data_IF_095496931877
#
_entry.id   IF_095496931877
#
_cell.length_a   1.000
_cell.length_b   1.000
_cell.length_c   1.000
_cell.angle_alpha   90.00
_cell.angle_beta   90.00
_cell.angle_gamma   90.00
#
_symmetry.space_group_name_H-M   'P 1'
#
loop_
_entity.id
_entity.type
_entity.pdbx_description
1 polymer ?
#
# COMPACT_ATOMS: atom_id res chain seq x y z
N UNK A 1 -7.15 26.34 -52.05
CA UNK A 1 -5.79 24.87 -51.43
C UNK A 1 -5.69 24.92 -49.91
N UNK A 2 -6.78 23.72 -49.44
CA UNK A 2 -7.13 23.59 -48.49
C UNK A 2 -6.90 22.44 -47.37
N UNK A 3 -5.58 22.45 -46.97
CA UNK A 3 -4.82 20.98 -46.54
C UNK A 3 -5.86 20.34 -45.44
N UNK A 4 -6.16 19.30 -45.51
CA UNK A 4 -6.83 18.38 -44.86
C UNK A 4 -6.26 17.38 -43.52
N UNK A 5 -5.84 17.77 -42.82
CA UNK A 5 -4.92 16.93 -41.72
C UNK A 5 -6.40 16.29 -40.97
N UNK A 6 -6.08 14.69 -41.54
CA UNK A 6 -6.39 13.28 -40.70
C UNK A 6 -5.66 13.22 -39.49
N UNK A 7 -6.31 13.12 -38.54
CA UNK A 7 -5.79 13.03 -37.26
C UNK A 7 -6.09 11.35 -37.44
N UNK A 8 -5.26 10.49 -37.30
CA UNK A 8 -5.13 9.40 -37.13
C UNK A 8 -5.38 8.30 -35.86
N UNK A 9 -6.85 8.28 -35.61
CA UNK A 9 -7.23 7.67 -34.34
C UNK A 9 -6.79 6.42 -34.08
N UNK A 10 -5.68 5.95 -33.49
CA UNK A 10 -4.80 4.60 -33.06
C UNK A 10 -5.94 3.51 -32.81
N UNK A 11 -6.37 2.61 -33.13
CA UNK A 11 -7.19 1.11 -32.83
C UNK A 11 -7.21 1.06 -31.87
N UNK A 12 -8.67 0.93 -31.17
CA UNK A 12 -9.03 0.61 -29.47
C UNK A 12 -8.90 -0.51 -29.37
N UNK A 13 -8.02 -1.34 -29.13
CA UNK A 13 -7.70 -2.32 -28.24
C UNK A 13 -8.83 -2.79 -27.61
N UNK A 14 -9.73 -3.75 -28.09
CA UNK A 14 -11.01 -4.05 -27.24
C UNK A 14 -10.89 -4.92 -25.90
N UNK A 15 -10.28 -4.44 -24.82
CA UNK A 15 -10.12 -5.07 -23.65
C UNK A 15 -11.71 -5.78 -23.70
N UNK A 16 -12.55 -6.21 -24.35
CA UNK A 16 -13.60 -6.81 -23.63
C UNK A 16 -13.92 -7.77 -22.59
N UNK A 17 -14.44 -7.27 -21.69
CA UNK A 17 -15.81 -7.70 -20.68
C UNK A 17 -15.29 -9.21 -20.39
N UNK A 18 -14.99 -9.32 -19.02
CA UNK A 18 -14.91 -10.34 -18.27
C UNK A 18 -14.01 -9.52 -17.13
N UNK A 19 -13.61 -8.62 -16.08
CA UNK A 19 -13.30 -8.12 -14.90
C UNK A 19 -14.65 -8.08 -14.13
N UNK A 20 -15.92 -9.61 -14.42
CA UNK A 20 -16.84 -9.68 -13.60
C UNK A 20 -16.31 -10.77 -12.53
N UNK A 21 -16.15 -10.99 -11.34
CA UNK A 21 -15.86 -12.09 -10.88
C UNK A 21 -15.36 -13.37 -10.75
N UNK A 22 -13.83 -13.40 -10.99
CA UNK A 22 -14.08 -14.32 -10.44
C UNK A 22 -13.57 -14.04 -8.56
N UNK A 23 -14.60 -13.85 -7.96
CA UNK A 23 -14.49 -13.88 -6.67
C UNK A 23 -15.03 -15.57 -6.69
N UNK A 24 -14.66 -16.56 -6.87
CA UNK A 24 -14.46 -17.63 -6.52
C UNK A 24 -13.72 -18.46 -6.03
N UNK A 25 -14.01 -18.12 -4.45
CA UNK A 25 -13.62 -18.66 -3.17
C UNK A 25 -13.35 -20.25 -3.31
N UNK A 26 -11.88 -20.84 -3.81
CA UNK A 26 -11.63 -22.05 -3.84
C UNK A 26 -11.21 -21.71 -2.07
N UNK A 27 -11.80 -21.97 -0.85
CA UNK A 27 -11.17 -22.42 0.02
C UNK A 27 -10.27 -23.89 0.04
N UNK A 28 -9.28 -24.01 -0.28
CA UNK A 28 -8.67 -25.31 -0.74
C UNK A 28 -7.86 -25.80 0.94
N UNK A 29 -7.95 -26.68 1.51
CA UNK A 29 -7.33 -27.16 2.52
C UNK A 29 -6.05 -27.48 2.54
N UNK A 30 -5.17 -26.02 3.31
CA UNK A 30 -3.78 -26.85 4.16
C UNK A 30 -3.69 -28.23 4.66
N UNK A 31 -3.94 -29.33 4.41
CA UNK A 31 -3.24 -30.30 5.35
C UNK A 31 -2.11 -30.57 5.22
N UNK A 32 -1.67 -30.02 6.12
CA UNK A 32 0.11 -30.48 7.31
C UNK A 32 -0.18 -31.69 7.54
N UNK A 33 0.72 -32.43 7.32
CA UNK A 33 1.01 -34.08 7.77
C UNK A 33 2.51 -33.72 7.89
N UNK A 34 2.77 -33.76 9.33
CA UNK A 34 3.85 -34.59 10.22
C UNK A 34 3.73 -34.12 11.70
N UNK A 35 3.34 -35.70 12.58
CA UNK A 35 3.23 -35.59 13.83
C UNK A 35 3.97 -37.08 14.13
N UNK A 36 4.50 -37.10 15.34
CA UNK A 36 5.31 -37.97 16.17
C UNK A 36 6.86 -37.84 15.99
N UNK A 37 7.73 -37.60 17.09
CA UNK A 37 7.15 -37.89 18.82
C UNK A 37 8.07 -37.71 19.81
N UNK A 38 7.67 -37.22 21.18
CA UNK A 38 8.08 -37.87 22.43
C UNK A 38 9.57 -37.26 22.90
N UNK A 39 8.97 -36.46 23.76
CA UNK A 39 10.05 -36.95 25.44
C UNK A 39 9.90 -35.53 26.24
N UNK A 40 8.92 -35.48 27.57
CA UNK A 40 8.49 -35.43 28.63
C UNK A 40 9.32 -34.66 30.11
N UNK A 41 8.36 -34.18 30.66
CA UNK A 41 8.62 -33.92 32.07
C UNK A 41 9.47 -32.46 32.58
N UNK A 42 8.53 -32.45 33.56
CA UNK A 42 8.65 -31.91 35.14
C UNK A 42 9.08 -30.31 35.06
N UNK A 43 7.66 -29.52 35.84
CA UNK A 43 8.06 -28.70 36.84
C UNK A 43 9.35 -27.48 37.19
N UNK A 44 8.62 -26.10 37.36
CA UNK A 44 8.16 -25.20 38.50
C UNK A 44 7.84 -23.34 38.35
N UNK A 45 7.58 -23.12 39.18
CA UNK A 45 6.93 -21.89 39.16
C UNK A 45 7.73 -20.66 39.56
N UNK A 46 8.23 -19.29 38.92
CA UNK A 46 7.91 -18.10 39.64
C UNK A 46 7.43 -16.91 38.25
N UNK A 47 7.00 -16.37 38.91
CA UNK A 47 7.11 -14.69 38.42
C UNK A 47 8.25 -14.18 39.45
N UNK A 48 8.70 -13.04 39.52
CA UNK A 48 8.39 -11.73 38.06
C UNK A 48 9.12 -11.21 37.82
N UNK A 49 9.30 -10.03 36.36
CA UNK A 49 9.47 -9.40 36.36
C UNK A 49 8.80 -8.21 35.18
N UNK A 50 8.69 -6.92 34.82
CA UNK A 50 8.52 -6.32 33.76
C UNK A 50 9.62 -5.74 33.21
N UNK A 51 9.41 -5.77 32.08
CA UNK A 51 10.12 -5.24 31.20
C UNK A 51 9.62 -4.10 30.30
N UNK A 52 10.69 -3.29 29.73
CA UNK A 52 10.56 -2.07 29.24
C UNK A 52 9.94 -2.18 27.84
N UNK A 53 8.88 -1.67 27.12
CA UNK A 53 8.21 -1.23 25.78
C UNK A 53 9.23 -0.14 25.56
N UNK A 54 10.45 -0.75 24.87
CA UNK A 54 10.94 0.07 24.15
C UNK A 54 9.38 0.22 22.64
N UNK A 55 9.37 1.66 22.69
CA UNK A 55 8.58 2.44 21.69
C UNK A 55 8.99 2.12 20.24
N UNK A 56 9.01 1.34 19.19
CA UNK A 56 9.16 1.46 18.26
C UNK A 56 8.40 1.98 17.58
N UNK A 57 8.91 3.33 17.03
CA UNK A 57 8.25 4.91 16.40
C UNK A 57 7.86 3.78 14.92
N UNK A 58 6.50 4.19 14.68
CA UNK A 58 5.96 3.59 13.52
C UNK A 58 6.50 4.67 12.04
N UNK A 59 7.07 3.89 10.98
CA UNK A 59 7.17 5.15 9.67
C UNK A 59 6.66 4.91 8.49
N UNK A 60 6.84 5.84 8.24
CA UNK A 60 6.12 6.60 6.74
C UNK A 60 6.07 5.10 5.91
N UNK A 61 4.76 5.21 5.26
CA UNK A 61 4.56 4.47 4.06
C UNK A 61 5.23 4.76 2.86
N UNK A 62 5.61 6.28 2.81
CA UNK A 62 6.06 7.16 2.16
C UNK A 62 7.25 7.55 2.33
N UNK A 63 8.50 7.25 1.75
CA UNK A 63 9.90 8.03 2.15
C UNK A 63 9.68 9.22 1.09
N UNK A 64 9.77 10.37 1.58
CA UNK A 64 10.81 11.37 0.97
C UNK A 64 11.33 11.39 0.07
N UNK A 65 11.72 11.80 -1.28
CA UNK A 65 12.65 11.48 -2.40
C UNK A 65 13.86 12.31 -2.02
N UNK A 66 14.91 11.67 -1.97
CA UNK A 66 16.27 12.31 -1.15
C UNK A 66 16.63 13.19 -1.93
N UNK A 67 15.59 13.73 -3.09
CA UNK A 67 16.45 14.62 -4.01
C UNK A 67 16.23 16.23 -3.51
N UNK A 68 16.76 16.60 -2.66
CA UNK A 68 16.71 18.34 -2.48
C UNK A 68 17.08 18.94 -1.10
N UNK A 69 18.14 18.67 -0.87
CA UNK A 69 18.78 19.52 0.21
C UNK A 69 20.56 19.29 0.58
N UNK A 70 21.44 19.12 0.20
CA UNK A 70 22.88 19.31 0.07
C UNK A 70 23.25 20.47 0.93
N UNK A 71 23.03 20.18 2.36
CA UNK A 71 23.51 21.01 3.28
C UNK A 71 24.24 20.22 4.62
N UNK A 72 25.30 20.69 4.66
CA UNK A 72 26.73 20.24 5.35
C UNK A 72 26.38 19.43 6.38
N UNK A 73 26.73 18.25 6.31
CA UNK A 73 26.90 17.06 7.29
C UNK A 73 28.25 17.18 8.17
N UNK A 74 28.53 17.32 9.73
CA UNK A 74 29.35 17.79 10.28
C UNK A 74 29.51 15.76 10.78
N UNK A 75 30.91 15.16 11.13
CA UNK A 75 31.04 14.56 11.73
C UNK A 75 30.46 12.99 12.76
N UNK A 76 29.36 13.93 13.29
CA UNK A 76 28.45 13.18 14.33
C UNK A 76 27.45 12.36 13.28
N UNK A 77 27.30 11.90 11.39
CA UNK A 77 26.37 11.24 11.39
C UNK A 77 26.27 10.05 10.55
N UNK A 78 27.87 9.52 10.59
CA UNK A 78 28.14 8.10 10.41
C UNK A 78 27.23 6.82 10.89
N UNK A 79 26.98 6.95 12.47
CA UNK A 79 26.20 6.50 13.35
C UNK A 79 24.72 6.62 12.60
N UNK A 80 24.44 7.37 11.59
CA UNK A 80 22.94 7.89 11.49
C UNK A 80 23.27 7.20 10.22
N UNK A 81 24.02 7.70 9.51
CA UNK A 81 24.28 6.56 7.66
C UNK A 81 23.91 5.06 8.13
N UNK A 82 24.67 4.87 8.81
CA UNK A 82 25.21 3.25 8.41
C UNK A 82 23.40 2.29 9.25
N UNK A 83 22.51 3.26 10.68
CA UNK A 83 21.38 2.60 10.74
C UNK A 83 20.62 2.96 9.57
N UNK A 84 20.43 4.33 8.71
CA UNK A 84 19.61 4.27 8.15
C UNK A 84 19.43 3.27 6.38
N UNK A 85 20.97 2.92 5.97
CA UNK A 85 21.40 2.25 5.31
C UNK A 85 20.68 0.83 5.55
N UNK A 86 21.03 0.24 6.76
CA UNK A 86 20.33 -1.40 7.39
C UNK A 86 18.27 -0.97 7.20
N UNK A 87 18.00 -0.10 7.29
CA UNK A 87 16.44 -0.12 7.07
C UNK A 87 16.15 0.29 5.74
N UNK A 88 16.90 1.02 4.42
CA UNK A 88 16.79 1.22 3.18
C UNK A 88 16.75 -1.05 2.60
N UNK A 89 17.14 -1.64 3.06
CA UNK A 89 17.73 -2.90 2.45
C UNK A 89 16.91 -4.37 3.46
N UNK A 90 15.93 -3.43 4.96
CA UNK A 90 14.90 -4.78 4.95
C UNK A 90 13.62 -4.39 4.57
N UNK A 91 12.79 -5.40 4.49
CA UNK A 91 11.60 -5.69 3.67
C UNK A 91 10.03 -4.56 4.85
N UNK A 92 9.37 -4.00 4.43
CA UNK A 92 8.56 -3.07 5.09
C UNK A 92 7.09 -3.55 4.99
N UNK A 93 6.43 -4.41 6.26
CA UNK A 93 5.04 -4.73 6.36
C UNK A 93 4.26 -2.98 6.21
N UNK A 94 2.89 -3.27 5.26
CA UNK A 94 2.10 -2.14 5.14
C UNK A 94 1.21 -2.78 5.74
N UNK A 95 0.12 -2.19 6.56
CA UNK A 95 -0.70 -2.77 7.26
C UNK A 95 -2.18 -1.71 6.59
N UNK A 96 -2.92 -1.67 6.07
CA UNK A 96 -3.86 -0.66 5.74
C UNK A 96 -5.48 -0.88 5.50
N UNK A 97 -6.28 -0.26 5.75
CA UNK A 97 -7.26 0.33 5.44
C UNK A 97 -8.05 1.35 5.17
N UNK A 98 -8.80 0.79 3.73
CA UNK A 98 -9.22 1.59 2.87
C UNK A 98 -11.00 2.15 3.05
N UNK A 99 -11.05 3.61 2.98
CA UNK A 99 -12.38 3.63 3.06
C UNK A 99 -13.20 4.91 1.82
N UNK A 100 -14.05 5.09 1.76
CA UNK A 100 -14.69 6.48 0.69
C UNK A 100 -15.16 7.61 1.24
N UNK A 101 -13.39 8.56 0.73
CA UNK A 101 -14.18 10.03 2.02
C UNK A 101 -15.48 10.54 0.94
N UNK A 102 -16.17 10.93 1.69
CA UNK A 102 -16.93 11.97 1.61
C UNK A 102 -16.61 13.59 1.14
N UNK A 103 -17.42 14.22 0.48
CA UNK A 103 -16.27 16.02 0.69
C UNK A 103 -16.78 16.34 2.12
N UNK A 104 -17.56 16.19 3.01
CA UNK A 104 -18.05 16.21 4.13
C UNK A 104 -16.49 15.71 5.58
N UNK A 105 -16.59 14.16 4.45
CA UNK A 105 -15.61 13.70 5.73
C UNK A 105 -14.11 14.17 5.60
N UNK A 106 -13.95 14.99 3.87
CA UNK A 106 -12.57 15.49 3.56
C UNK A 106 -12.24 16.91 4.78
N UNK A 107 -13.57 17.59 4.01
CA UNK A 107 -13.48 18.93 5.08
C UNK A 107 -13.08 18.47 6.77
N UNK A 108 -13.99 17.78 7.35
CA UNK A 108 -13.02 17.52 8.53
C UNK A 108 -12.36 16.52 8.74
N UNK A 109 -11.54 15.70 8.37
CA UNK A 109 -10.29 15.81 8.46
C UNK A 109 -9.00 16.69 8.18
N UNK A 110 -9.45 17.56 7.09
CA UNK A 110 -8.56 18.68 6.89
C UNK A 110 -8.63 19.42 7.97
N UNK A 111 -9.71 19.62 8.52
CA UNK A 111 -10.30 20.64 9.94
C UNK A 111 -9.58 20.32 11.07
N UNK A 112 -9.28 18.69 10.85
CA UNK A 112 -9.57 17.67 12.45
C UNK A 112 -10.52 18.76 13.64
N UNK A 113 -11.47 18.73 12.65
CA UNK A 113 -12.91 19.38 13.83
C UNK A 113 -13.93 18.10 14.35
N UNK A 114 -13.86 17.14 14.04
CA UNK A 114 -14.54 15.74 14.07
C UNK A 114 -14.71 16.01 16.00
N UNK A 115 -15.63 14.70 16.64
CA UNK A 115 -15.75 14.16 18.25
C UNK A 115 -15.32 12.98 18.58
N UNK A 116 -14.19 12.58 19.19
CA UNK A 116 -13.02 13.40 19.44
C UNK A 116 -12.26 13.85 18.11
N UNK A 117 -11.49 15.09 18.32
CA UNK A 117 -10.74 15.44 17.81
C UNK A 117 -9.18 14.39 17.70
N UNK A 118 -8.84 14.18 16.24
CA UNK A 118 -7.58 13.66 16.36
C UNK A 118 -6.37 13.94 17.47
N UNK A 119 -5.72 13.37 18.09
CA UNK A 119 -4.38 13.59 19.06
C UNK A 119 -3.68 12.79 19.18
N UNK A 120 -2.18 12.77 18.39
CA UNK A 120 -1.86 13.81 17.91
C UNK A 120 -2.53 13.94 16.66
N UNK A 121 -2.54 15.09 15.74
CA UNK A 121 -2.86 15.37 14.37
C UNK A 121 -1.44 16.18 13.55
N UNK A 122 -1.10 16.16 12.66
CA UNK A 122 0.12 16.98 11.83
C UNK A 122 -0.25 16.52 10.01
N UNK A 123 -0.73 17.21 9.25
CA UNK A 123 -0.14 17.51 8.02
C UNK A 123 1.16 17.14 7.18
N UNK A 124 1.11 16.45 6.54
CA UNK A 124 2.67 15.51 6.12
C UNK A 124 3.02 16.51 5.00
N UNK A 125 1.80 16.65 3.90
CA UNK A 125 1.99 17.67 3.16
C UNK A 125 0.90 16.76 1.78
N UNK A 126 1.39 17.29 0.49
CA UNK A 126 0.80 16.64 -1.04
C UNK A 126 1.42 16.62 -1.92
N UNK A 127 1.59 15.92 -2.58
CA UNK A 127 2.18 15.28 -4.09
C UNK A 127 1.77 15.14 -4.80
N UNK A 128 1.73 15.42 -5.85
CA UNK A 128 1.31 14.35 -7.56
C UNK A 128 2.81 13.08 -7.66
N UNK A 129 1.56 11.77 -7.60
CA UNK A 129 2.04 10.41 -7.93
C UNK A 129 2.03 9.95 -9.28
N UNK A 130 3.11 9.91 -9.97
CA UNK A 130 2.87 8.90 -11.27
C UNK A 130 3.18 7.64 -11.17
N UNK A 131 2.37 7.15 -11.18
CA UNK A 131 2.33 5.32 -11.67
C UNK A 131 2.04 4.51 -12.95
N UNK A 132 2.72 3.50 -13.24
CA UNK A 132 2.86 2.88 -13.70
C UNK A 132 2.88 1.46 -13.20
N UNK A 133 1.42 0.61 -13.88
CA UNK A 133 1.71 -0.71 -13.25
C UNK A 133 2.02 -1.58 -14.69
N UNK A 134 2.82 -2.80 -13.85
CA UNK A 134 3.19 -3.30 -15.01
C UNK A 134 2.51 -5.39 -14.67
N UNK A 135 1.95 -5.82 -15.56
CA UNK A 135 1.97 -7.32 -15.52
C UNK A 135 1.91 -8.00 -17.21
N UNK A 136 2.16 -9.26 -17.04
CA UNK A 136 1.92 -10.44 -18.65
C UNK A 136 0.90 -9.87 -18.88
N UNK A 137 0.57 -10.49 -20.10
CA UNK A 137 -0.42 -10.24 -21.08
C UNK A 137 -1.97 -11.65 -21.22
N UNK A 138 -1.20 -12.52 -20.09
CA UNK A 138 -2.43 -13.32 -19.15
C UNK A 138 -3.67 -12.72 -18.97
N UNK A 139 -4.86 -13.54 -18.88
CA UNK A 139 -5.79 -12.91 -18.30
C UNK A 139 -6.03 -12.88 -17.52
N UNK A 140 -6.28 -11.62 -16.39
CA UNK A 140 -6.19 -11.22 -15.20
C UNK A 140 -4.96 -10.88 -14.50
N UNK A 141 -3.61 -11.35 -15.53
CA UNK A 141 -2.41 -10.40 -14.95
C UNK A 141 -1.92 -11.59 -14.06
N UNK A 142 -0.82 -12.41 -14.58
CA UNK A 142 0.28 -13.33 -13.77
C UNK A 142 0.43 -13.06 -12.53
N UNK A 143 1.04 -11.89 -12.55
CA UNK A 143 1.74 -11.30 -10.85
C UNK A 143 0.51 -11.08 -10.35
N UNK A 144 -0.26 -10.22 -10.55
CA UNK A 144 -1.28 -9.78 -9.69
C UNK A 144 -2.15 -10.57 -9.27
N UNK A 145 -2.51 -11.60 -9.88
CA UNK A 145 -2.95 -12.43 -9.43
C UNK A 145 -2.78 -13.82 -8.19
N UNK A 146 -1.26 -14.03 -8.56
CA UNK A 146 -0.43 -14.27 -7.23
C UNK A 146 -0.29 -13.03 -6.31
N UNK A 147 -0.87 -12.12 -6.37
CA UNK A 147 -1.10 -11.02 -5.54
C UNK A 147 0.63 -10.31 -5.04
N UNK A 148 0.78 -9.99 -6.29
CA UNK A 148 2.27 -9.66 -6.65
C UNK A 148 2.29 -8.14 -7.49
N UNK A 149 2.48 -6.98 -6.89
CA UNK A 149 1.98 -5.80 -7.74
C UNK A 149 3.17 -5.13 -7.88
N UNK A 150 3.75 -4.99 -9.44
CA UNK A 150 5.06 -4.87 -9.86
C UNK A 150 4.66 -2.82 -10.41
N UNK A 151 5.24 -1.81 -10.10
CA UNK A 151 4.69 -0.66 -10.54
C UNK A 151 6.54 0.39 -10.66
N UNK A 152 6.18 1.00 -11.53
CA UNK A 152 7.18 2.55 -11.45
C UNK A 152 6.35 3.37 -10.79
N UNK A 153 6.63 4.26 -9.64
CA UNK A 153 6.67 5.42 -9.14
C UNK A 153 7.35 6.61 -9.27
N UNK A 154 7.08 7.83 -10.09
CA UNK A 154 7.73 8.73 -9.93
C UNK A 154 9.07 7.91 -10.92
N UNK A 155 9.06 6.95 -11.37
CA UNK A 155 10.37 7.11 -12.23
C UNK A 155 10.36 5.23 -11.35
N UNK A 156 10.75 5.06 -10.38
CA UNK A 156 11.38 4.25 -9.36
C UNK A 156 10.72 3.34 -9.41
N UNK A 157 11.20 2.15 -9.57
CA UNK A 157 10.64 0.73 -9.78
C UNK A 157 10.29 -0.13 -8.09
N UNK A 158 8.98 -0.31 -8.16
CA UNK A 158 8.78 -0.88 -6.51
C UNK A 158 8.00 -2.35 -6.75
N UNK A 159 7.90 -2.49 -5.78
CA UNK A 159 7.28 -4.24 -5.52
C UNK A 159 6.33 -4.21 -4.44
N UNK A 160 5.22 -4.71 -4.64
CA UNK A 160 4.51 -5.12 -2.75
C UNK A 160 3.64 -6.27 -3.63
N UNK A 161 4.03 -7.31 -2.27
CA UNK A 161 3.46 -8.67 -2.06
C UNK A 161 2.25 -8.68 -1.05
N UNK A 162 1.48 -8.87 -1.83
CA UNK A 162 0.19 -8.86 -0.64
C UNK A 162 0.64 -10.47 0.35
N UNK A 163 0.02 -9.98 1.49
CA UNK A 163 0.45 -11.36 2.67
C UNK A 163 -0.86 -11.76 2.81
N UNK A 164 -2.06 -10.48 3.32
CA UNK A 164 -3.25 -10.96 3.69
C UNK A 164 -4.02 -10.21 3.62
N UNK A 165 -5.24 -10.26 3.54
CA UNK A 165 -6.61 -9.73 2.94
C UNK A 165 -7.10 -9.41 1.83
N UNK A 166 -8.69 -8.22 1.67
CA UNK A 166 -9.38 -8.64 0.53
C UNK A 166 -9.12 -6.91 -0.33
N UNK A 167 -10.18 -6.18 -0.62
CA UNK A 167 -10.61 -4.99 -1.03
C UNK A 167 -10.10 -4.10 -0.47
N UNK A 168 -10.72 -4.02 1.08
CA UNK A 168 -10.72 -3.07 2.16
C UNK A 168 -9.72 -3.10 3.12
N UNK A 169 -9.22 -4.15 3.60
CA UNK A 169 -8.54 -4.31 4.60
C UNK A 169 -7.29 -5.12 3.76
N UNK A 170 -6.17 -4.80 4.08
CA UNK A 170 -4.67 -5.74 3.23
C UNK A 170 -3.38 -4.97 3.87
N UNK A 171 -3.17 -6.06 3.49
CA UNK A 171 -1.37 -5.73 4.06
C UNK A 171 -0.31 -6.68 2.64
N UNK A 172 0.30 -5.89 2.53
CA UNK A 172 1.57 -5.42 1.73
C UNK A 172 2.81 -5.86 2.69
N UNK A 173 3.75 -6.39 1.98
CA UNK A 173 5.30 -6.30 2.61
C UNK A 173 5.50 -5.87 1.14
N UNK A 174 6.25 -4.32 1.11
CA UNK A 174 6.82 -3.86 0.25
C UNK A 174 8.82 -3.89 0.33
N UNK A 175 8.81 -4.73 -0.90
CA UNK A 175 10.35 -5.33 -1.20
C UNK A 175 11.30 -4.44 -1.66
N UNK A 176 12.01 -4.13 -0.50
CA UNK A 176 13.24 -3.24 -0.71
C UNK A 176 14.69 -3.58 -0.99
N UNK A 177 14.57 -4.99 -0.54
CA UNK A 177 16.07 -5.41 -0.78
C UNK A 177 16.27 -5.82 -2.33
N UNK A 178 17.21 -5.69 -2.53
CA UNK A 178 17.98 -5.68 -3.86
C UNK A 178 17.86 -7.52 -4.75
N UNK A 179 18.36 -8.48 -3.91
CA UNK A 179 18.38 -9.37 -4.58
C UNK A 179 17.30 -9.99 -4.63
N UNK A 180 16.41 -9.69 -3.50
CA UNK A 180 14.87 -10.30 -3.90
C UNK A 180 13.94 -9.34 -5.12
N UNK A 181 14.34 -7.78 -5.11
CA UNK A 181 13.77 -7.40 -6.42
C UNK A 181 14.54 -7.97 -7.83
N UNK A 182 15.67 -8.15 -7.57
CA UNK A 182 16.48 -8.93 -8.68
C UNK A 182 15.77 -10.31 -9.75
N UNK A 183 15.42 -10.96 -7.84
CA UNK A 183 14.87 -12.04 -8.67
C UNK A 183 13.02 -12.07 -8.93
N UNK A 184 12.68 -11.19 -8.58
CA UNK A 184 11.53 -10.68 -9.19
C UNK A 184 11.92 -10.15 -10.69
N UNK A 185 12.56 -9.23 -10.74
CA UNK A 185 12.89 -8.79 -12.08
C UNK A 185 13.33 -10.36 -13.00
N UNK A 186 14.03 -11.04 -12.55
CA UNK A 186 14.29 -12.48 -13.49
C UNK A 186 13.49 -12.73 -14.01
N UNK A 187 12.38 -13.05 -13.17
CA UNK A 187 10.91 -13.61 -13.75
C UNK A 187 10.27 -12.77 -14.61
N UNK A 188 10.35 -11.71 -14.65
CA UNK A 188 9.99 -10.72 -16.10
C UNK A 188 11.14 -10.83 -17.21
N UNK A 189 12.16 -11.32 -17.29
CA UNK A 189 13.12 -11.53 -18.27
C UNK A 189 12.41 -12.82 -19.10
N UNK A 190 11.92 -14.07 -18.48
CA UNK A 190 11.51 -15.13 -18.41
C UNK A 190 9.76 -14.95 -18.71
N UNK A 191 8.73 -13.66 -18.99
CA UNK A 191 7.92 -13.07 -18.98
C UNK A 191 7.91 -12.28 -19.46
N UNK A 192 7.72 -11.53 -20.37
CA UNK A 192 7.22 -10.43 -20.90
C UNK A 192 6.38 -10.04 -20.25
N UNK A 193 6.41 -8.58 -19.67
CA UNK A 193 5.36 -8.20 -18.93
C UNK A 193 5.23 -6.65 -19.68
N UNK A 194 4.33 -5.94 -19.98
CA UNK A 194 4.17 -4.54 -20.22
C UNK A 194 2.98 -3.48 -19.36
N UNK A 195 3.35 -2.35 -19.57
CA UNK A 195 2.41 -1.32 -19.47
C UNK A 195 1.10 -1.77 -18.91
N UNK A 196 0.22 -2.29 -18.04
CA UNK A 196 -1.47 -2.56 -18.32
C UNK A 196 -2.08 -1.30 -17.52
N UNK A 197 -1.30 -0.64 -16.67
CA UNK A 197 -2.14 0.95 -16.27
C UNK A 197 -1.30 1.75 -16.00
N UNK A 198 -1.92 3.08 -16.23
CA UNK A 198 -0.76 4.18 -15.93
C UNK A 198 -1.74 5.27 -15.62
N UNK A 199 -1.58 6.51 -14.53
CA UNK A 199 -2.10 7.56 -14.13
C UNK A 199 -1.26 8.39 -13.15
N UNK A 200 -1.74 9.85 -12.74
CA UNK A 200 -1.24 10.49 -11.79
C UNK A 200 -2.47 10.54 -10.44
N UNK A 201 -1.78 10.95 -9.27
CA UNK A 201 -2.55 10.80 -8.25
C UNK A 201 -1.96 12.23 -7.46
N UNK A 202 -2.92 12.95 -7.29
CA UNK A 202 -3.07 13.63 -5.93
C UNK A 202 -3.51 13.08 -4.91
N UNK A 203 -1.85 12.81 -3.82
CA UNK A 203 -2.05 12.56 -2.68
C UNK A 203 -1.63 13.91 -1.59
N UNK A 204 -2.85 13.51 -0.50
CA UNK A 204 -2.49 14.20 0.55
C UNK A 204 -2.68 13.33 1.70
N UNK A 205 -1.44 13.49 2.51
CA UNK A 205 -0.91 12.87 4.18
C UNK A 205 -1.30 13.70 5.24
N UNK A 206 -1.11 13.19 6.23
CA UNK A 206 -1.53 13.37 7.60
C UNK A 206 -0.88 12.39 8.46
N UNK A 207 -0.24 12.47 9.77
CA UNK A 207 0.26 11.75 10.61
C UNK A 207 -0.66 11.58 11.48
N UNK A 208 -1.06 10.97 12.45
CA UNK A 208 -2.73 10.46 13.50
C UNK A 208 -1.97 9.75 13.84
N UNK A 209 -1.72 9.86 15.54
CA UNK A 209 -1.55 8.56 16.34
C UNK A 209 -0.34 7.93 16.06
N UNK A 210 -0.17 6.77 15.93
CA UNK A 210 0.21 5.82 15.20
C UNK A 210 0.52 5.77 14.16
N UNK A 211 -0.68 5.92 13.30
CA UNK A 211 -0.91 5.62 11.59
C UNK A 211 -0.53 6.98 11.08
N UNK A 212 -0.44 7.07 9.34
CA UNK A 212 -0.41 8.06 8.17
C UNK A 212 -2.15 7.07 7.73
N UNK A 213 -2.86 8.85 7.51
CA UNK A 213 -3.98 9.25 6.61
C UNK A 213 -3.69 9.20 5.74
N UNK A 214 -4.08 9.04 4.23
CA UNK A 214 -3.91 9.30 3.14
C UNK A 214 -5.06 9.51 2.77
N UNK A 215 -5.44 10.70 1.71
CA UNK A 215 -6.49 10.76 0.87
C UNK A 215 -6.04 10.84 -0.59
N UNK A 216 -6.26 9.99 -1.41
CA UNK A 216 -5.86 10.01 -2.68
C UNK A 216 -6.60 10.18 -4.19
N UNK A 217 -6.55 11.56 -4.37
CA UNK A 217 -7.41 11.97 -5.77
C UNK A 217 -6.86 11.43 -7.08
N UNK A 218 -7.01 10.38 -7.89
CA UNK A 218 -6.77 10.08 -9.09
C UNK A 218 -7.85 10.31 -10.23
N UNK A 219 -6.72 10.56 -11.22
CA UNK A 219 -7.70 11.04 -12.76
C UNK A 219 -7.14 9.91 -13.91
N UNK A 220 -7.88 9.22 -14.49
CA UNK A 220 -7.67 7.74 -15.09
C UNK A 220 -7.56 8.44 -16.91
N UNK A 221 -7.92 9.59 -17.01
CA UNK A 221 -8.23 10.64 -18.55
C UNK A 221 -7.38 11.16 -18.47
N UNK A 222 -8.15 12.20 -19.27
CA UNK A 222 -7.60 13.54 -19.43
C UNK A 222 -7.84 14.10 -17.94
N UNK A 223 -7.34 15.36 -17.83
CA UNK A 223 -7.18 16.26 -16.75
C UNK A 223 -8.86 17.06 -16.48
N UNK A 224 -9.81 16.89 -17.84
CA UNK A 224 -10.74 17.38 -17.77
C UNK A 224 -12.05 16.66 -17.70
N UNK A 225 -11.67 15.60 -17.81
CA UNK A 225 -12.98 14.10 -17.55
C UNK A 225 -12.98 14.40 -16.09
N UNK A 226 -13.71 14.56 -15.51
CA UNK A 226 -14.68 14.68 -14.04
C UNK A 226 -14.93 12.76 -14.23
N UNK A 227 -15.56 12.46 -14.70
CA UNK A 227 -16.13 10.90 -15.11
C UNK A 227 -14.80 9.87 -14.69
N UNK A 228 -13.85 10.12 -15.10
CA UNK A 228 -12.77 9.48 -15.09
C UNK A 228 -11.91 9.49 -13.25
N UNK A 229 -12.35 10.50 -13.01
CA UNK A 229 -11.91 10.49 -11.32
C UNK A 229 -12.28 9.90 -10.32
N UNK A 230 -11.41 9.21 -9.45
CA UNK A 230 -11.60 8.14 -8.61
C UNK A 230 -10.93 8.78 -7.12
N UNK A 231 -11.43 8.90 -6.14
CA UNK A 231 -11.27 9.81 -4.38
C UNK A 231 -10.99 8.14 -3.81
N UNK A 232 -10.24 7.79 -3.22
CA UNK A 232 -10.01 6.74 -2.08
C UNK A 232 -9.36 7.35 -0.89
N UNK A 233 -9.44 7.06 0.44
CA UNK A 233 -8.71 7.27 1.31
C UNK A 233 -8.17 6.12 2.13
N UNK A 234 -7.37 6.27 2.58
CA UNK A 234 -6.14 5.16 3.39
C UNK A 234 -6.11 5.39 4.70
N UNK A 235 -6.24 4.48 6.19
CA UNK A 235 -5.36 4.30 7.00
C UNK A 235 -4.53 3.45 6.93
N UNK A 236 -3.13 3.93 7.18
CA UNK A 236 -1.86 2.73 7.18
C UNK A 236 -1.12 2.80 8.18
N UNK A 237 -0.19 2.34 8.44
CA UNK A 237 0.68 1.70 9.25
C UNK A 237 1.84 1.02 8.46
N UNK A 238 2.76 1.52 9.08
CA UNK A 238 4.27 0.80 7.92
C UNK A 238 5.52 0.32 9.42
N UNK A 239 5.93 -0.76 9.09
CA UNK A 239 6.98 -0.72 10.03
C UNK A 239 7.30 -1.57 9.53
N UNK A 240 9.05 -2.35 9.83
CA UNK A 240 9.51 -3.59 9.74
C UNK A 240 9.84 -4.02 10.82
N UNK A 241 9.11 -5.31 10.16
CA UNK A 241 8.81 -6.68 10.83
C UNK A 241 9.39 -7.68 10.54
N UNK A 242 10.09 -8.81 11.36
CA UNK A 242 10.69 -9.83 11.62
C UNK A 242 9.85 -10.80 10.56
N UNK A 243 10.23 -11.91 9.59
CA UNK A 243 9.68 -12.23 8.58
C UNK A 243 8.02 -13.47 9.56
N UNK A 244 8.97 -14.06 10.71
CA UNK A 244 8.36 -14.83 11.46
C UNK A 244 7.24 -14.40 12.34
N UNK A 245 7.13 -12.57 12.41
CA UNK A 245 6.38 -11.97 13.16
C UNK A 245 5.45 -11.39 12.52
N UNK A 246 5.47 -11.44 11.08
CA UNK A 246 4.54 -10.90 10.18
C UNK A 246 3.00 -10.90 10.17
N UNK A 247 3.01 -12.02 10.07
CA UNK A 247 1.47 -12.39 10.71
C UNK A 247 0.89 -11.79 11.65
N UNK A 248 1.46 -11.90 12.71
CA UNK A 248 1.12 -11.72 14.10
C UNK A 248 0.69 -10.31 14.07
N UNK A 249 1.50 -9.50 13.45
CA UNK A 249 1.59 -7.71 13.43
C UNK A 249 0.91 -7.34 12.77
N UNK A 250 0.25 -8.10 11.55
CA UNK A 250 -0.49 -7.91 10.32
C UNK A 250 -1.94 -7.60 11.01
N UNK A 251 -2.18 -9.31 11.77
CA UNK A 251 -3.66 -9.08 12.43
C UNK A 251 -3.24 -7.89 13.38
N UNK A 252 -2.99 -7.72 14.33
CA UNK A 252 -2.65 -7.01 15.53
C UNK A 252 -2.76 -5.44 14.88
N UNK A 253 -2.03 -4.80 14.38
CA UNK A 253 -2.41 -3.83 13.22
C UNK A 253 -3.64 -3.62 12.61
N UNK A 254 -4.00 -4.61 11.79
CA UNK A 254 -5.12 -4.69 11.32
C UNK A 254 -6.50 -3.80 12.19
N UNK A 255 -6.25 -5.07 13.49
CA UNK A 255 -6.86 -4.50 14.50
C UNK A 255 -7.29 -3.40 15.03
N UNK A 256 -5.96 -2.89 15.48
CA UNK A 256 -5.87 -1.04 15.98
C UNK A 256 -6.41 -0.70 14.75
N UNK A 257 -6.44 -0.64 13.60
CA UNK A 257 -6.85 0.56 12.42
C UNK A 257 -8.43 0.70 12.45
N UNK A 258 -8.95 -0.69 12.79
CA UNK A 258 -10.32 -1.03 12.98
C UNK A 258 -11.03 -0.48 14.04
N UNK A 259 -10.07 -0.32 14.96
CA UNK A 259 -10.47 0.57 16.70
C UNK A 259 -10.36 1.66 16.09
N UNK A 260 -9.55 2.44 15.65
CA UNK A 260 -9.24 3.63 15.82
C UNK A 260 -10.37 4.29 14.60
N UNK A 261 -10.17 3.74 13.25
CA UNK A 261 -11.75 4.11 12.06
C UNK A 261 -12.50 3.90 12.97
N UNK A 262 -13.09 3.27 13.85
CA UNK A 262 -14.63 3.06 14.77
C UNK A 262 -14.37 4.24 15.42
N UNK A 263 -13.50 4.76 16.22
CA UNK A 263 -13.19 6.13 17.14
C UNK A 263 -13.75 7.22 16.32
N UNK A 264 -13.09 7.36 15.24
CA UNK A 264 -12.94 8.26 14.73
C UNK A 264 -14.15 8.31 13.35
N UNK A 265 -15.47 8.02 13.57
CA UNK A 265 -16.31 7.30 12.23
C UNK A 265 -16.09 8.73 11.37
N UNK A 266 -16.67 9.83 12.12
CA UNK A 266 -16.89 11.59 11.25
C UNK A 266 -15.82 11.56 10.17
N UNK A 267 -14.47 11.08 10.29
CA UNK A 267 -13.62 10.83 9.04
C UNK A 267 -13.60 9.59 8.27
N UNK A 268 -14.45 8.90 9.12
CA UNK A 268 -14.67 7.38 8.00
C UNK A 268 -15.35 6.96 7.59
N UNK A 269 -16.68 7.65 6.57
CA UNK A 269 -17.74 6.77 5.81
C UNK A 269 -17.99 5.33 5.84
N UNK A 270 -19.30 5.09 6.56
CA UNK A 270 -19.07 3.48 6.51
C UNK A 270 -19.85 2.86 5.12
N UNK A 271 -20.70 3.67 4.65
CA UNK A 271 -21.64 3.49 3.66
C UNK A 271 -21.59 2.13 2.23
N UNK A 272 -20.03 2.39 1.75
CA UNK A 272 -19.41 2.05 0.24
C UNK A 272 -18.34 0.96 0.83
N UNK A 273 -18.48 -0.38 0.07
CA UNK A 273 -17.26 -0.37 -0.18
C UNK A 273 -16.22 -0.09 -0.87
N UNK A 274 -14.84 0.14 -0.35
CA UNK A 274 -13.87 1.77 -1.39
C UNK A 274 -13.52 0.17 -2.41
N UNK A 275 -13.40 1.02 -3.51
CA UNK A 275 -12.37 0.78 -4.83
C UNK A 275 -10.82 0.97 -5.06
N UNK A 276 -10.19 -0.14 -5.24
CA UNK A 276 -8.52 -0.29 -5.26
C UNK A 276 -8.48 0.80 -6.58
N UNK A 277 -7.72 2.08 -6.60
CA UNK A 277 -7.12 3.10 -7.93
C UNK A 277 -6.96 1.87 -9.47
N UNK A 278 -6.33 0.47 -9.11
CA UNK A 278 -6.24 -0.50 -10.39
C UNK A 278 -7.61 -0.96 -10.39
N UNK A 279 -8.65 -1.03 -9.63
CA UNK A 279 -9.75 -2.13 -10.12
C UNK A 279 -10.60 -0.82 -10.76
N UNK A 280 -10.63 0.53 -9.93
CA UNK A 280 -11.26 1.27 -10.96
C UNK A 280 -10.40 2.25 -11.93
N UNK A 281 -9.39 2.36 -12.21
CA UNK A 281 -8.61 2.07 -13.64
C UNK A 281 -9.88 1.13 -14.51
N UNK A 282 -9.75 -0.32 -14.39
CA UNK A 282 -10.14 -1.19 -15.50
C UNK A 282 -11.65 -0.81 -15.54
N UNK A 283 -12.62 -0.11 -14.65
CA UNK A 283 -13.82 0.07 -15.04
C UNK A 283 -14.49 1.42 -15.64
N UNK A 284 -13.47 2.59 -15.54
CA UNK A 284 -13.91 3.70 -15.58
C UNK A 284 -13.10 4.11 -17.32
N UNK A 285 -12.30 3.15 -17.51
CA UNK A 285 -11.39 3.42 -18.99
C UNK A 285 -11.95 1.97 -19.98
#
# INVERSE_FOLDING_TARGET
>A
MALNVTISRSPRLLYTRRMAASLHMSILPTTLTNLHSLRSQHNFASHPQASLLGSRVGKYCSFPNPVSNAFNISARSLGSYAYHKKYLETDVLEVERKFVPTEESIKHLRANSGLPPFDPFAYIGSEIIADIYYDTDHEGGYFMEKGIYMRKRNGVSEVKIRRAGGGKDTAFTEVHDRENKEKILEQMRDNPVRAIAQWKTQREQWRVEDFTLVVDTTHFGDEDDEESMHIVGEVEWCGAVAEDEEQEMSKTMDKKIKAFMKTYQWAFPAEEVPMSKLTAYFKLR
#
